data_IF_476705250464
#
_entry.id   IF_476705250464
#
_cell.length_a   1.000
_cell.length_b   1.000
_cell.length_c   1.000
_cell.angle_alpha   90.00
_cell.angle_beta   90.00
_cell.angle_gamma   90.00
#
_symmetry.space_group_name_H-M   'P 1'
#
loop_
_entity.id
_entity.type
_entity.pdbx_description
1 polymer ?
#
# COMPACT_ATOMS: atom_id res chain seq x y z
N UNK A 1 14.89 -68.50 -26.49
CA UNK A 1 15.27 -67.65 -26.04
C UNK A 1 13.80 -66.78 -25.18
N UNK A 2 13.44 -66.85 -24.42
CA UNK A 2 12.88 -66.98 -23.29
C UNK A 2 12.37 -65.48 -22.64
N UNK A 3 11.23 -64.73 -22.36
CA UNK A 3 10.91 -65.35 -21.17
C UNK A 3 11.55 -64.72 -19.48
N UNK A 4 10.81 -63.60 -18.95
CA UNK A 4 11.03 -63.97 -17.42
C UNK A 4 11.84 -62.33 -17.09
N UNK A 5 11.20 -62.28 -15.88
CA UNK A 5 11.17 -61.76 -14.37
C UNK A 5 12.44 -60.90 -14.16
N UNK A 6 12.42 -59.92 -13.13
CA UNK A 6 12.03 -59.82 -11.86
C UNK A 6 12.43 -58.95 -11.04
N UNK A 7 11.73 -57.46 -10.48
CA UNK A 7 11.75 -57.12 -8.99
C UNK A 7 13.30 -56.40 -8.91
N UNK A 8 13.20 -55.12 -7.97
CA UNK A 8 13.01 -54.69 -6.51
C UNK A 8 14.36 -54.13 -6.43
N UNK A 9 14.25 -52.82 -5.63
CA UNK A 9 14.81 -51.89 -4.33
C UNK A 9 16.04 -51.40 -4.96
N UNK A 10 16.37 -50.13 -4.34
CA UNK A 10 15.90 -48.94 -3.26
C UNK A 10 16.15 -47.76 -3.47
N UNK A 11 15.45 -46.65 -2.60
CA UNK A 11 15.00 -45.94 -2.92
C UNK A 11 15.92 -44.54 -2.59
N UNK A 12 15.65 -42.98 -2.81
CA UNK A 12 16.56 -42.07 -2.74
C UNK A 12 15.71 -41.54 -2.52
N UNK A 13 15.03 -40.52 -1.53
CA UNK A 13 14.25 -39.31 -1.62
C UNK A 13 15.31 -37.95 -2.70
N UNK A 14 14.61 -37.15 -3.35
CA UNK A 14 14.95 -36.22 -3.73
C UNK A 14 13.76 -35.60 -3.21
N UNK A 15 14.22 -34.29 -2.28
CA UNK A 15 13.24 -33.39 -2.07
C UNK A 15 13.54 -32.16 -3.30
N UNK A 16 12.74 -31.79 -3.73
CA UNK A 16 12.54 -30.20 -4.62
C UNK A 16 12.26 -29.28 -3.26
N UNK A 17 13.19 -29.18 -3.39
CA UNK A 17 13.59 -27.60 -2.93
C UNK A 17 13.04 -26.51 -3.72
N UNK A 18 12.01 -26.16 -3.35
CA UNK A 18 10.95 -24.80 -3.49
C UNK A 18 12.55 -23.63 -3.78
N UNK A 19 12.51 -23.60 -4.84
CA UNK A 19 13.35 -22.22 -5.19
C UNK A 19 12.55 -20.77 -4.50
N UNK A 20 12.25 -20.73 -3.34
CA UNK A 20 11.98 -19.47 -3.39
C UNK A 20 12.57 -17.69 -3.95
N UNK A 21 12.56 -17.41 -5.19
CA UNK A 21 12.75 -16.43 -5.80
C UNK A 21 11.74 -15.58 -5.92
N UNK A 22 11.88 -14.51 -4.39
CA UNK A 22 11.32 -13.47 -4.65
C UNK A 22 11.80 -12.86 -5.79
N UNK A 23 10.58 -11.85 -6.81
CA UNK A 23 11.18 -11.24 -7.45
C UNK A 23 11.53 -9.75 -7.55
N UNK A 24 13.04 -9.68 -7.28
CA UNK A 24 14.01 -8.57 -6.67
C UNK A 24 13.67 -7.65 -7.99
N UNK A 25 12.94 -6.74 -7.43
CA UNK A 25 12.35 -5.27 -8.51
C UNK A 25 10.96 -5.04 -7.98
N UNK A 26 10.98 -4.10 -7.38
CA UNK A 26 9.98 -3.31 -6.75
C UNK A 26 9.65 -3.26 -4.93
N UNK A 27 10.71 -2.33 -4.67
CA UNK A 27 10.41 -1.03 -3.65
C UNK A 27 11.94 -0.57 -3.80
N UNK A 28 11.64 0.69 -4.17
CA UNK A 28 12.51 1.71 -3.77
C UNK A 28 12.17 3.14 -2.71
N UNK A 29 10.47 2.45 -2.25
CA UNK A 29 10.07 3.36 -1.56
C UNK A 29 10.12 2.96 0.15
N UNK A 30 10.93 2.30 0.77
CA UNK A 30 10.53 1.93 1.91
C UNK A 30 11.29 2.55 3.19
N UNK A 31 12.15 3.68 2.36
CA UNK A 31 13.64 4.42 3.29
C UNK A 31 13.17 4.58 4.69
N UNK A 32 12.11 5.04 4.89
CA UNK A 32 11.04 5.75 5.99
C UNK A 32 11.01 4.77 7.27
N UNK A 33 11.06 3.81 6.91
CA UNK A 33 10.32 2.49 8.01
C UNK A 33 12.11 1.80 8.49
N UNK A 34 13.01 2.09 8.23
CA UNK A 34 14.77 2.19 8.41
C UNK A 34 14.89 2.80 8.63
N UNK A 35 15.19 3.50 9.93
CA UNK A 35 15.75 4.44 10.29
C UNK A 35 17.12 4.33 9.97
N UNK A 36 17.81 5.42 9.14
CA UNK A 36 19.01 5.66 8.74
C UNK A 36 19.41 6.99 9.50
N UNK A 37 19.64 6.38 10.76
CA UNK A 37 20.66 7.56 11.47
C UNK A 37 22.26 6.55 11.46
N UNK A 38 22.91 7.04 10.52
CA UNK A 38 24.22 7.00 10.10
C UNK A 38 24.57 8.31 10.59
N UNK A 39 25.08 9.16 11.58
CA UNK A 39 25.70 10.32 11.30
C UNK A 39 27.04 10.21 11.44
N UNK A 40 27.65 11.07 9.95
CA UNK A 40 29.34 10.38 10.31
C UNK A 40 30.18 11.45 11.20
N UNK A 41 30.73 11.20 12.08
CA UNK A 41 31.44 12.21 12.55
C UNK A 41 32.91 12.31 12.41
N UNK A 42 32.81 13.04 11.54
CA UNK A 42 33.99 13.29 11.04
C UNK A 42 35.45 13.96 12.46
N UNK A 43 35.99 13.66 12.56
CA UNK A 43 37.56 13.60 13.49
C UNK A 43 38.71 13.09 12.86
N UNK A 44 39.40 13.32 12.62
CA UNK A 44 40.77 12.73 12.70
C UNK A 44 41.50 12.33 13.49
N UNK A 45 42.08 11.51 13.19
CA UNK A 45 44.02 10.92 13.82
C UNK A 45 44.77 11.11 15.25
N UNK A 46 44.70 10.17 16.09
CA UNK A 46 45.84 9.30 16.23
C UNK A 46 45.87 8.25 17.19
N UNK A 47 46.59 6.90 17.19
CA UNK A 47 47.34 6.86 18.29
C UNK A 47 46.85 4.97 18.31
N UNK A 48 48.18 4.20 18.06
CA UNK A 48 47.80 3.05 18.22
C UNK A 48 47.33 2.28 19.73
N UNK A 49 46.69 1.24 19.56
CA UNK A 49 46.86 0.08 20.29
C UNK A 49 46.14 -1.19 19.54
N UNK A 50 46.57 -2.82 20.20
CA UNK A 50 46.28 -3.59 19.65
C UNK A 50 45.44 -4.85 21.11
N UNK A 51 44.05 -5.13 20.00
CA UNK A 51 42.97 -6.52 20.48
C UNK A 51 42.39 -6.33 22.30
N UNK A 52 41.34 -6.82 22.18
CA UNK A 52 40.81 -7.65 20.89
C UNK A 52 39.30 -7.68 21.07
N UNK A 53 38.22 -8.53 19.83
CA UNK A 53 37.33 -8.75 19.76
C UNK A 53 36.24 -9.61 20.94
N UNK A 54 35.44 -8.71 21.73
CA UNK A 54 34.36 -9.46 21.88
C UNK A 54 32.57 -9.75 21.71
N UNK A 55 32.69 -10.32 20.83
CA UNK A 55 31.23 -10.40 20.39
C UNK A 55 30.61 -11.45 21.67
N UNK A 56 29.72 -10.11 22.67
CA UNK A 56 29.25 -10.51 23.80
C UNK A 56 27.56 -10.76 23.19
N UNK A 57 27.36 -11.80 23.01
CA UNK A 57 25.98 -12.46 23.00
C UNK A 57 25.48 -12.45 23.92
N UNK A 58 24.29 -12.05 24.48
CA UNK A 58 23.62 -12.03 25.38
C UNK A 58 22.86 -13.87 25.64
N UNK A 59 23.79 -14.77 26.40
CA UNK A 59 23.03 -16.05 26.49
C UNK A 59 21.94 -16.11 27.66
N UNK A 60 20.71 -15.34 27.35
CA UNK A 60 19.29 -15.66 27.76
C UNK A 60 18.49 -15.93 27.19
N UNK A 61 17.79 -17.22 27.62
CA UNK A 61 16.36 -17.49 27.02
C UNK A 61 15.48 -16.46 26.89
N UNK A 62 14.94 -16.37 25.99
CA UNK A 62 14.16 -14.73 25.83
C UNK A 62 12.63 -14.97 27.11
N UNK A 63 12.92 -14.11 27.99
CA UNK A 63 11.68 -14.20 29.14
C UNK A 63 10.63 -14.20 28.83
N UNK A 64 9.58 -15.09 29.03
CA UNK A 64 7.92 -14.41 29.23
C UNK A 64 7.29 -12.83 29.15
N UNK A 65 8.57 -12.60 29.90
CA UNK A 65 8.30 -10.98 29.86
C UNK A 65 8.28 -10.43 28.41
N UNK A 66 8.98 -10.56 27.80
CA UNK A 66 8.93 -10.42 26.57
C UNK A 66 7.96 -10.43 25.41
N UNK A 67 6.95 -11.51 25.72
CA UNK A 67 5.38 -11.73 25.47
C UNK A 67 4.57 -11.23 25.63
N UNK A 68 4.58 -11.05 27.34
CA UNK A 68 3.73 -10.02 27.56
C UNK A 68 3.60 -8.38 27.93
N UNK A 69 4.74 -7.95 27.30
CA UNK A 69 5.18 -6.76 27.31
C UNK A 69 4.19 -6.75 25.52
N UNK A 70 4.57 -7.51 24.81
CA UNK A 70 4.32 -7.18 23.23
C UNK A 70 2.45 -6.93 23.54
N UNK A 71 1.90 -8.14 24.15
CA UNK A 71 0.87 -8.79 24.34
C UNK A 71 0.12 -7.33 24.95
N UNK A 72 0.30 -6.71 25.83
CA UNK A 72 0.18 -5.44 26.59
C UNK A 72 0.10 -4.22 25.67
N UNK A 73 1.20 -4.12 24.70
CA UNK A 73 1.18 -3.19 23.77
C UNK A 73 0.53 -3.65 22.43
N UNK A 74 0.31 -4.53 22.09
CA UNK A 74 -1.10 -4.88 20.92
C UNK A 74 -2.31 -4.68 21.66
N UNK A 75 -2.76 -4.64 22.64
CA UNK A 75 -4.07 -4.41 22.99
C UNK A 75 -4.01 -3.00 23.56
N UNK A 76 -3.14 -2.39 23.78
CA UNK A 76 -2.99 -0.86 23.46
C UNK A 76 -3.26 -0.17 22.45
N UNK A 77 -3.59 -1.09 21.39
CA UNK A 77 -3.59 -0.55 19.81
C UNK A 77 -4.77 0.45 19.50
N UNK A 78 -4.77 1.50 19.16
CA UNK A 78 -5.95 2.20 18.92
C UNK A 78 -7.10 1.82 17.89
N UNK A 79 -6.79 0.73 17.09
CA UNK A 79 -7.72 0.00 16.16
C UNK A 79 -8.24 -1.08 16.84
N UNK A 80 -8.01 -1.75 18.31
CA UNK A 80 -8.53 -3.02 18.77
C UNK A 80 -10.13 -2.50 18.71
N UNK A 81 -10.13 -1.77 19.19
CA UNK A 81 -11.78 -1.43 19.62
C UNK A 81 -12.69 -1.17 18.21
N UNK A 82 -12.38 -0.54 17.18
CA UNK A 82 -12.39 -0.08 15.77
C UNK A 82 -13.08 -1.77 14.88
N UNK A 83 -12.15 -2.61 15.20
CA UNK A 83 -12.68 -4.05 14.79
C UNK A 83 -13.00 -4.60 15.85
N UNK A 84 -14.26 -4.64 16.92
CA UNK A 84 -14.52 -5.27 17.47
C UNK A 84 -13.53 -6.82 18.36
N UNK A 85 -12.25 -6.23 18.26
CA UNK A 85 -11.25 -7.15 18.97
C UNK A 85 -10.94 -6.96 20.44
N UNK A 86 -11.12 -8.11 21.12
CA UNK A 86 -10.81 -7.91 22.61
C UNK A 86 -9.89 -8.46 22.85
N UNK A 87 -9.60 -8.05 24.42
CA UNK A 87 -7.87 -8.70 25.39
C UNK A 87 -8.11 -10.44 24.94
N UNK A 88 -9.12 -10.96 24.82
CA UNK A 88 -9.12 -12.41 25.67
C UNK A 88 -9.27 -12.61 23.98
N UNK A 89 -9.80 -12.31 22.71
CA UNK A 89 -9.47 -12.10 21.36
C UNK A 89 -8.22 -12.40 21.05
N UNK A 90 -7.52 -11.33 21.24
CA UNK A 90 -5.96 -11.46 21.04
C UNK A 90 -5.20 -12.42 21.74
N UNK A 91 -5.26 -12.46 22.26
CA UNK A 91 -4.87 -13.34 23.88
C UNK A 91 -4.95 -15.13 23.13
N UNK A 92 -5.73 -15.49 22.16
CA UNK A 92 -6.35 -16.33 21.65
C UNK A 92 -5.90 -16.67 20.48
N UNK A 93 -5.24 -15.82 20.13
CA UNK A 93 -4.41 -15.69 18.32
C UNK A 93 -3.47 -14.86 18.43
N UNK A 94 -2.89 -14.79 19.64
CA UNK A 94 -1.40 -14.06 20.21
C UNK A 94 -0.13 -14.71 19.15
N UNK A 95 -0.40 -15.94 18.60
CA UNK A 95 0.54 -16.74 18.24
C UNK A 95 0.90 -15.95 16.67
N UNK A 96 -0.29 -16.24 16.31
CA UNK A 96 -0.75 -15.32 14.28
C UNK A 96 -0.37 -13.68 14.50
N UNK A 97 -0.44 -12.81 15.90
CA UNK A 97 -0.33 -11.66 15.66
C UNK A 97 1.23 -11.70 15.44
N UNK A 98 2.36 -12.64 16.52
CA UNK A 98 4.21 -12.95 16.62
C UNK A 98 4.42 -12.88 15.10
N UNK A 99 3.22 -14.64 14.51
CA UNK A 99 3.95 -14.69 13.45
C UNK A 99 3.77 -13.65 12.52
N UNK A 100 2.77 -13.07 12.32
CA UNK A 100 2.72 -11.91 11.03
C UNK A 100 4.03 -10.85 11.35
N UNK A 101 3.90 -10.49 12.81
CA UNK A 101 4.54 -9.18 13.04
C UNK A 101 6.37 -9.81 12.37
N UNK A 102 6.63 -11.26 12.90
CA UNK A 102 8.05 -11.81 12.09
C UNK A 102 8.03 -11.68 10.68
N UNK A 103 7.29 -11.87 10.17
CA UNK A 103 6.77 -11.91 8.89
C UNK A 103 7.03 -10.42 7.96
N UNK A 104 6.61 -9.35 8.62
CA UNK A 104 6.50 -7.84 8.38
C UNK A 104 7.95 -7.36 9.15
N UNK A 105 8.66 -7.98 9.95
CA UNK A 105 10.13 -7.62 10.20
C UNK A 105 10.63 -8.64 8.91
N UNK A 106 10.34 -9.41 8.46
CA UNK A 106 11.17 -9.70 7.60
C UNK A 106 11.46 -9.28 6.19
N UNK A 107 10.34 -8.74 5.85
CA UNK A 107 9.97 -8.05 4.65
C UNK A 107 10.42 -6.63 4.57
N UNK A 108 10.36 -5.70 5.66
CA UNK A 108 11.01 -4.28 5.62
C UNK A 108 12.55 -4.76 6.74
N UNK A 109 13.60 -5.78 6.30
CA UNK A 109 14.18 -5.77 7.00
C UNK A 109 14.57 -5.31 8.59
N UNK A 110 13.98 -5.39 9.22
CA UNK A 110 13.60 -4.84 10.52
C UNK A 110 14.19 -5.82 11.69
N UNK A 111 14.98 -5.73 12.56
CA UNK A 111 15.24 -6.30 13.47
C UNK A 111 14.19 -7.20 15.02
N UNK A 112 13.50 -8.31 14.52
CA UNK A 112 12.67 -8.25 15.28
C UNK A 112 12.38 -8.67 17.16
N UNK A 113 13.93 -8.65 17.02
CA UNK A 113 14.64 -8.36 18.94
C UNK A 113 14.56 -7.24 19.00
N UNK A 114 14.34 -5.98 18.37
CA UNK A 114 14.89 -4.74 18.56
C UNK A 114 14.04 -3.59 17.92
N UNK A 115 12.84 -3.60 17.99
CA UNK A 115 12.26 -2.66 17.07
C UNK A 115 11.66 -1.22 17.84
N UNK A 116 12.01 -0.15 17.67
CA UNK A 116 11.80 0.75 17.98
C UNK A 116 10.07 0.97 18.14
N UNK A 117 9.89 2.03 19.09
CA UNK A 117 8.01 1.90 19.46
C UNK A 117 7.50 2.58 18.04
N UNK A 118 7.85 3.57 17.38
CA UNK A 118 7.09 3.69 15.72
C UNK A 118 7.34 2.25 14.84
N UNK A 119 8.39 1.27 14.79
CA UNK A 119 7.66 0.33 14.37
C UNK A 119 7.52 -0.94 15.05
N UNK A 120 7.01 -0.73 16.20
CA UNK A 120 6.34 -1.73 16.88
C UNK A 120 5.03 -1.77 16.52
N UNK A 121 4.49 0.04 16.81
CA UNK A 121 3.55 0.61 16.28
C UNK A 121 2.89 0.56 15.23
N UNK A 122 4.06 0.41 14.31
CA UNK A 122 3.16 0.71 12.54
C UNK A 122 2.70 -0.77 12.46
N UNK A 123 4.05 -2.07 12.81
CA UNK A 123 3.27 -3.62 12.24
C UNK A 123 2.00 -3.98 13.45
N UNK A 124 2.17 -3.38 14.94
CA UNK A 124 1.00 -4.27 15.78
C UNK A 124 -0.37 -3.51 15.87
N UNK A 125 0.04 -2.22 16.00
CA UNK A 125 -1.29 -1.28 15.86
C UNK A 125 -1.82 -0.86 14.68
N UNK A 126 -1.18 -1.05 13.58
CA UNK A 126 -1.92 -0.08 12.02
C UNK A 126 -2.06 -1.79 11.33
N UNK A 127 -0.72 -2.20 10.71
CA UNK A 127 -0.57 -3.35 9.41
C UNK A 127 -1.10 -4.45 9.62
N UNK A 128 -0.77 -5.35 10.68
CA UNK A 128 -1.67 -6.22 11.82
C UNK A 128 -3.39 -5.84 11.86
N UNK A 129 -3.32 -5.43 12.32
CA UNK A 129 -5.10 -4.91 12.44
C UNK A 129 -5.67 -4.73 11.46
N UNK A 130 -5.30 -3.91 9.87
CA UNK A 130 -5.73 -3.53 9.22
C UNK A 130 -5.37 -5.00 8.05
N UNK A 131 -4.56 -5.84 8.13
CA UNK A 131 -4.52 -7.34 7.27
C UNK A 131 -5.90 -8.28 8.03
N UNK A 132 -5.92 -8.38 9.55
CA UNK A 132 -6.79 -9.18 9.78
C UNK A 132 -8.50 -7.76 9.51
N UNK A 133 -8.33 -6.91 9.46
CA UNK A 133 -9.83 -6.28 9.00
C UNK A 133 -10.38 -7.01 7.62
N UNK A 134 -9.08 -6.92 6.48
CA UNK A 134 -9.68 -7.43 5.22
C UNK A 134 -9.88 -8.89 5.17
N UNK A 135 -9.07 -9.77 6.14
CA UNK A 135 -9.20 -11.07 6.32
C UNK A 135 -10.92 -10.88 6.62
N UNK A 136 -11.61 -10.52 7.40
CA UNK A 136 -12.43 -10.57 7.71
C UNK A 136 -13.73 -10.27 6.31
N UNK A 137 -13.68 -8.70 6.03
CA UNK A 137 -14.23 -8.50 4.58
C UNK A 137 -14.27 -9.69 3.92
N UNK A 138 -12.87 -10.55 3.37
CA UNK A 138 -12.48 -11.23 2.50
C UNK A 138 -13.69 -12.40 2.76
N UNK A 139 -13.37 -13.06 4.03
CA UNK A 139 -14.52 -14.39 4.65
C UNK A 139 -15.75 -13.46 4.47
N UNK A 140 -16.01 -12.80 4.89
CA UNK A 140 -18.16 -12.30 4.75
C UNK A 140 -17.62 -12.29 2.89
N UNK A 141 -17.48 -11.88 2.32
CA UNK A 141 -17.75 -11.52 0.95
C UNK A 141 -17.98 -13.05 0.36
N UNK A 142 -16.75 -13.84 0.45
CA UNK A 142 -17.24 -15.41 0.16
C UNK A 142 -18.08 -16.13 0.13
N UNK A 143 -18.31 -15.67 1.60
CA UNK A 143 -19.47 -16.66 2.23
C UNK A 143 -20.83 -15.96 1.69
N UNK A 144 -20.73 -14.94 0.98
CA UNK A 144 -22.11 -14.38 0.10
C UNK A 144 -22.30 -15.63 -1.17
N UNK A 145 -21.55 -16.22 -1.67
CA UNK A 145 -21.91 -16.95 -2.85
C UNK A 145 -21.91 -18.44 -2.35
N UNK A 146 -22.61 -18.89 -3.35
CA UNK A 146 -23.17 -20.01 -3.21
C UNK A 146 -22.11 -21.54 -3.60
N UNK A 147 -22.27 -22.63 -2.49
CA UNK A 147 -22.04 -24.02 -3.18
C UNK A 147 -21.51 -24.06 -4.27
N UNK A 148 -20.38 -24.12 -5.29
CA UNK A 148 -19.78 -24.30 -6.68
C UNK A 148 -20.16 -23.40 -7.40
N UNK A 149 -20.21 -21.86 -6.99
CA UNK A 149 -20.25 -20.44 -7.65
C UNK A 149 -18.71 -19.79 -7.43
N UNK A 150 -18.56 -19.67 -8.81
CA UNK A 150 -16.82 -19.25 -9.37
C UNK A 150 -16.99 -17.60 -7.74
N UNK A 151 -16.00 -17.52 -6.81
CA UNK A 151 -15.80 -16.36 -6.13
C UNK A 151 -15.16 -15.68 -6.68
N UNK A 152 -15.72 -14.34 -7.12
CA UNK A 152 -15.15 -13.15 -7.88
C UNK A 152 -14.48 -12.50 -6.62
N UNK A 153 -13.23 -12.39 -6.55
CA UNK A 153 -12.20 -11.48 -5.96
C UNK A 153 -12.80 -10.05 -5.06
N UNK A 154 -12.60 -10.37 -3.64
CA UNK A 154 -12.95 -8.62 -3.16
C UNK A 154 -12.46 -7.36 -3.60
N UNK A 155 -12.90 -6.61 -4.18
CA UNK A 155 -11.87 -5.44 -4.55
C UNK A 155 -12.12 -4.53 -3.04
N UNK A 156 -10.47 -4.71 -2.48
CA UNK A 156 -10.88 -3.16 -1.25
C UNK A 156 -10.30 -2.02 -1.80
N UNK A 157 -11.13 -0.94 -1.43
CA UNK A 157 -10.08 0.40 -1.90
C UNK A 157 -9.25 1.18 -0.91
N UNK A 158 -8.24 1.83 -1.27
CA UNK A 158 -7.43 2.14 0.02
C UNK A 158 -7.31 3.93 -0.89
N UNK A 159 -8.03 4.46 -0.12
CA UNK A 159 -8.03 6.45 -0.36
C UNK A 159 -6.98 6.76 0.99
N UNK A 160 -6.43 7.61 0.15
CA UNK A 160 -4.98 8.12 1.39
C UNK A 160 -4.18 8.85 1.03
N UNK A 161 -4.29 10.20 1.50
CA UNK A 161 -3.17 11.48 1.09
C UNK A 161 -2.07 10.81 0.47
N UNK A 162 -0.96 11.62 -0.33
CA UNK A 162 0.35 11.67 -0.56
C UNK A 162 1.24 11.46 0.41
N UNK A 163 1.86 10.38 0.84
CA UNK A 163 2.92 10.48 1.74
C UNK A 163 3.02 9.37 2.86
N UNK A 164 1.46 9.19 3.31
CA UNK A 164 1.39 8.69 3.90
C UNK A 164 1.48 7.39 4.96
N UNK A 165 1.98 6.62 3.62
CA UNK A 165 2.48 5.01 3.44
C UNK A 165 1.27 4.36 3.39
N UNK A 166 0.32 4.85 2.43
CA UNK A 166 -0.33 4.04 1.60
C UNK A 166 0.41 2.53 1.15
N UNK A 167 0.93 3.32 0.08
CA UNK A 167 1.49 1.75 -0.81
C UNK A 167 2.40 1.03 -0.18
N UNK A 168 3.12 1.42 1.15
CA UNK A 168 3.72 0.90 1.95
C UNK A 168 2.79 -0.34 2.42
N UNK A 169 1.81 0.29 3.12
CA UNK A 169 0.46 -0.80 3.75
C UNK A 169 0.21 -1.34 2.37
N UNK A 170 -0.06 -1.51 1.52
CA UNK A 170 -0.76 -2.65 0.63
C UNK A 170 0.00 -3.32 0.47
N UNK A 171 1.86 -3.21 0.11
CA UNK A 171 2.82 -3.54 -0.02
C UNK A 171 2.33 -4.99 0.87
N UNK A 172 2.74 -4.43 1.69
CA UNK A 172 2.69 -5.31 3.60
C UNK A 172 1.31 -6.58 3.50
N UNK A 173 0.12 -6.22 2.91
CA UNK A 173 -0.96 -7.06 3.16
C UNK A 173 -0.91 -7.71 2.35
N UNK A 174 -0.33 -7.28 0.51
CA UNK A 174 0.01 -8.20 -0.34
C UNK A 174 0.72 -9.16 -0.05
N UNK A 175 1.76 -9.15 0.75
CA UNK A 175 2.77 -10.34 1.32
C UNK A 175 2.36 -10.92 2.53
N UNK A 176 1.44 -10.82 3.17
CA UNK A 176 0.84 -11.25 4.32
C UNK A 176 -0.31 -12.02 3.53
N UNK A 177 -1.12 -12.00 2.61
CA UNK A 177 -1.68 -12.55 2.00
C UNK A 177 -0.94 -13.76 1.14
N UNK A 178 -0.02 -13.42 0.41
CA UNK A 178 0.77 -14.83 -0.08
C UNK A 178 1.72 -15.54 0.92
N UNK A 179 1.87 -15.22 2.19
CA UNK A 179 2.51 -16.07 3.17
C UNK A 179 1.14 -16.87 3.86
N UNK A 180 -0.45 -16.40 4.00
CA UNK A 180 -1.30 -16.91 4.09
C UNK A 180 -2.02 -17.89 3.03
N UNK A 181 -1.75 -17.77 2.01
CA UNK A 181 -1.99 -19.07 0.60
C UNK A 181 -2.67 -17.99 -0.18
N UNK A 182 -3.32 -17.05 0.23
CA UNK A 182 -4.38 -16.08 -0.88
C UNK A 182 -3.33 -15.42 -1.87
N UNK A 183 -4.32 -15.54 -3.02
CA UNK A 183 -3.75 -14.84 -3.97
C UNK A 183 -4.43 -13.35 -4.51
N UNK A 184 -3.45 -11.92 -4.43
CA UNK A 184 -3.81 -11.36 -4.60
C UNK A 184 -3.75 -10.52 -5.37
N UNK A 185 -4.03 -9.41 -6.05
CA UNK A 185 -3.72 -8.26 -7.26
C UNK A 185 -3.72 -7.06 -6.29
N UNK A 186 -2.40 -6.22 -7.21
CA UNK A 186 -1.97 -4.86 -5.97
C UNK A 186 -2.14 -3.77 -7.62
N UNK A 187 -3.35 -3.21 -7.68
CA UNK A 187 -3.38 -1.96 -8.69
C UNK A 187 -3.25 -0.50 -7.81
N UNK A 188 -2.65 0.67 -8.34
CA UNK A 188 -3.00 2.24 -8.44
C UNK A 188 -3.81 2.64 -9.11
N UNK A 189 -4.17 3.62 -8.93
CA UNK A 189 -5.08 4.45 -9.55
C UNK A 189 -3.77 5.74 -10.58
N UNK A 190 -2.64 5.75 -10.12
CA UNK A 190 -1.19 6.16 -11.00
C UNK A 190 -1.04 5.30 -12.22
N UNK A 191 -1.30 3.54 -12.30
CA UNK A 191 -1.03 2.94 -13.13
C UNK A 191 -1.71 3.27 -14.74
N UNK A 192 -3.17 3.79 -13.88
CA UNK A 192 -4.10 4.51 -15.03
C UNK A 192 -3.93 6.00 -15.37
N UNK A 193 -3.06 6.32 -15.31
CA UNK A 193 -2.45 7.60 -15.76
C UNK A 193 -2.57 7.72 -17.78
N UNK A 194 -2.76 8.91 -17.94
CA UNK A 194 -2.81 8.93 -19.45
C UNK A 194 -1.80 8.91 -20.18
N UNK A 195 -1.53 8.79 -21.20
CA UNK A 195 -0.31 8.30 -21.96
C UNK A 195 0.33 9.76 -22.37
N UNK A 196 1.48 9.80 -22.34
CA UNK A 196 1.96 11.19 -22.37
C UNK A 196 1.90 12.33 -23.61
N UNK A 197 1.26 11.20 -24.33
CA UNK A 197 0.89 11.82 -25.65
C UNK A 197 -0.86 12.69 -25.05
N UNK A 198 -1.39 11.92 -24.53
CA UNK A 198 -2.80 12.22 -24.24
C UNK A 198 -2.86 13.26 -23.08
N UNK A 199 -1.67 13.27 -22.37
CA UNK A 199 -1.35 14.15 -21.11
C UNK A 199 -1.30 15.60 -21.83
N UNK A 200 -0.82 15.22 -23.14
CA UNK A 200 -0.24 16.50 -23.60
C UNK A 200 -1.84 17.41 -24.20
N UNK A 201 -2.58 16.72 -25.09
CA UNK A 201 -3.25 17.13 -25.57
C UNK A 201 -4.57 17.01 -23.82
N UNK A 202 -4.93 17.13 -23.04
CA UNK A 202 -5.69 17.59 -21.84
C UNK A 202 -5.06 18.91 -21.34
N UNK A 203 -3.40 19.08 -21.05
CA UNK A 203 -2.80 20.46 -21.39
C UNK A 203 -3.43 21.10 -21.92
N UNK A 204 -3.18 21.26 -23.45
CA UNK A 204 -3.34 21.98 -24.95
C UNK A 204 -4.64 22.70 -24.70
N UNK A 205 -6.03 21.64 -24.17
CA UNK A 205 -6.89 22.00 -23.88
C UNK A 205 -7.35 22.58 -22.71
N UNK A 206 -6.38 22.59 -21.88
CA UNK A 206 -6.62 23.58 -20.23
C UNK A 206 -5.51 24.14 -20.31
N UNK A 207 -5.44 25.35 -21.43
CA UNK A 207 -3.93 26.27 -21.21
C UNK A 207 -3.86 27.14 -19.77
N UNK A 208 -4.83 27.20 -18.69
CA UNK A 208 -5.29 27.83 -18.05
C UNK A 208 -5.06 27.21 -16.59
N UNK A 209 -5.12 26.06 -16.71
CA UNK A 209 -5.29 25.29 -15.32
C UNK A 209 -4.13 24.37 -15.10
N UNK A 210 -3.61 25.00 -14.19
CA UNK A 210 -2.10 24.49 -13.80
C UNK A 210 -2.65 23.14 -13.27
N UNK A 211 -3.63 22.60 -12.33
CA UNK A 211 -4.26 21.88 -12.01
C UNK A 211 -4.41 20.62 -12.75
N UNK A 212 -3.81 20.70 -14.32
CA UNK A 212 -4.25 19.77 -15.22
C UNK A 212 -3.12 19.35 -16.62
N UNK A 213 -2.07 20.72 -15.59
CA UNK A 213 -0.84 20.66 -16.49
C UNK A 213 0.20 19.49 -16.14
N UNK A 214 -0.22 18.71 -15.49
CA UNK A 214 0.68 17.06 -15.29
C UNK A 214 -0.57 16.13 -14.92
N UNK A 215 0.04 14.82 -14.85
CA UNK A 215 -0.73 13.55 -14.02
C UNK A 215 -1.15 14.03 -12.61
N UNK A 216 -1.84 13.77 -12.42
CA UNK A 216 -2.71 13.62 -11.27
C UNK A 216 -3.95 13.97 -10.82
N UNK A 217 -4.44 15.40 -11.20
CA UNK A 217 -5.85 15.45 -10.24
C UNK A 217 -6.80 14.42 -12.00
N UNK A 218 -8.41 14.33 -11.52
CA UNK A 218 -9.21 14.01 -12.17
C UNK A 218 -9.57 14.66 -13.22
N UNK A 219 -9.03 13.59 -14.28
CA UNK A 219 -8.97 14.06 -15.82
C UNK A 219 -7.72 13.74 -16.60
N UNK A 220 -6.96 13.30 -15.66
CA UNK A 220 -5.40 12.60 -16.28
C UNK A 220 -5.51 11.66 -16.12
N UNK A 221 -6.20 10.65 -16.06
CA UNK A 221 -6.27 9.06 -15.74
C UNK A 221 -6.80 7.91 -17.25
N UNK A 222 -6.59 6.97 -17.76
CA UNK A 222 -7.81 6.31 -18.62
C UNK A 222 -8.32 5.57 -18.12
N UNK A 223 -9.51 5.82 -18.18
CA UNK A 223 -10.67 5.12 -16.92
C UNK A 223 -11.32 4.58 -17.87
N UNK A 224 -11.36 4.29 -19.31
CA UNK A 224 -11.47 3.02 -20.10
C UNK A 224 -10.42 1.66 -19.86
N UNK A 225 -9.17 2.37 -19.52
CA UNK A 225 -8.69 1.14 -19.61
C UNK A 225 -8.58 0.26 -18.41
N UNK A 226 -8.89 1.77 -17.10
CA UNK A 226 -9.21 0.97 -15.58
C UNK A 226 -10.26 0.41 -15.70
N UNK A 227 -11.11 0.33 -16.00
CA UNK A 227 -12.94 -0.38 -16.17
C UNK A 227 -12.56 -1.53 -16.55
N UNK A 228 -11.68 -1.59 -17.92
CA UNK A 228 -11.32 -2.93 -18.26
C UNK A 228 -9.89 -3.39 -17.60
N UNK A 229 -9.55 -3.22 -17.12
CA UNK A 229 -8.37 -3.84 -16.03
C UNK A 229 -9.12 -4.09 -14.77
N UNK A 230 -10.13 -3.53 -14.17
CA UNK A 230 -10.54 -3.98 -12.81
C UNK A 230 -12.20 -5.30 -13.45
N UNK A 231 -12.49 -5.16 -14.61
CA UNK A 231 -13.36 -5.81 -15.49
C UNK A 231 -12.60 -7.59 -15.18
N UNK A 232 -11.74 -7.28 -15.98
CA UNK A 232 -10.88 -8.10 -16.36
C UNK A 232 -10.14 -8.92 -15.07
N UNK A 233 -10.03 -8.28 -14.25
CA UNK A 233 -9.33 -9.15 -12.19
C UNK A 233 -10.90 -9.59 -12.00
N UNK A 234 -11.63 -9.26 -11.87
CA UNK A 234 -12.92 -9.97 -11.33
C UNK A 234 -13.48 -11.23 -11.79
N UNK A 235 -13.02 -11.29 -13.38
CA UNK A 235 -13.03 -12.51 -13.82
C UNK A 235 -11.61 -13.64 -13.70
N UNK A 236 -11.00 -13.42 -12.99
CA UNK A 236 -9.58 -14.37 -12.52
C UNK A 236 -10.02 -15.32 -11.21
N UNK A 237 -10.93 -15.99 -11.64
CA UNK A 237 -11.62 -16.85 -10.58
C UNK A 237 -11.47 -18.25 -10.44
N UNK A 238 -10.39 -19.01 -11.71
CA UNK A 238 -9.87 -20.05 -11.47
C UNK A 238 -8.49 -19.98 -11.68
N UNK A 239 -7.65 -21.00 -11.65
CA UNK A 239 -6.36 -21.73 -11.73
C UNK A 239 -5.99 -21.54 -13.20
N UNK A 240 -4.75 -21.17 -13.67
CA UNK A 240 -4.19 -20.66 -15.10
C UNK A 240 -5.06 -19.91 -15.39
N UNK A 241 -5.15 -18.88 -15.15
CA UNK A 241 -6.36 -17.60 -15.51
C UNK A 241 -5.04 -16.65 -15.46
N UNK A 242 -5.15 -16.28 -16.50
CA UNK A 242 -3.99 -14.97 -16.38
C UNK A 242 -3.72 -13.81 -16.81
N UNK A 243 -3.47 -12.55 -16.42
CA UNK A 243 -3.45 -11.31 -17.16
C UNK A 243 -2.45 -10.45 -16.89
N UNK A 244 -1.87 -9.52 -17.20
CA UNK A 244 -0.83 -8.50 -17.40
C UNK A 244 -1.56 -7.60 -16.46
N UNK A 245 -0.89 -6.95 -15.84
CA UNK A 245 -1.42 -5.40 -14.97
C UNK A 245 -0.19 -3.92 -15.50
N UNK A 246 -1.47 -3.29 -15.80
CA UNK A 246 -0.66 -1.55 -15.98
C UNK A 246 -0.08 -1.30 -15.05
N UNK A 247 1.31 -0.46 -15.86
CA UNK A 247 2.08 0.14 -15.08
C UNK A 247 2.31 1.39 -15.24
N UNK A 248 2.78 2.65 -14.85
CA UNK A 248 2.62 3.77 -15.59
C UNK A 248 4.75 4.36 -14.82
N UNK A 249 5.47 4.34 -16.11
CA UNK A 249 6.93 4.92 -15.81
C UNK A 249 6.89 6.39 -15.30
N UNK A 250 6.72 6.58 -14.50
CA UNK A 250 7.07 7.97 -13.52
C UNK A 250 8.46 8.54 -14.18
N UNK A 251 9.32 8.07 -14.34
CA UNK A 251 10.73 8.54 -15.15
C UNK A 251 10.70 8.81 -16.52
N UNK A 252 9.96 8.33 -17.50
CA UNK A 252 10.01 8.59 -18.41
C UNK A 252 9.43 9.59 -19.20
N UNK A 253 10.17 10.58 -19.85
CA UNK A 253 9.80 11.29 -20.41
C UNK A 253 10.46 13.02 -19.77
N UNK A 254 11.67 12.57 -19.22
CA UNK A 254 12.32 13.49 -17.82
C UNK A 254 11.63 13.64 -17.21
N UNK A 255 11.25 12.46 -16.27
CA UNK A 255 10.23 12.70 -15.22
C UNK A 255 8.64 13.14 -15.49
N UNK A 256 7.88 13.24 -16.42
CA UNK A 256 6.41 13.75 -16.95
C UNK A 256 5.85 12.09 -16.96
N UNK A 257 6.80 11.15 -17.19
CA UNK A 257 6.00 9.88 -17.77
C UNK A 257 4.97 9.23 -18.28
N UNK A 258 4.83 8.07 -18.55
CA UNK A 258 4.52 7.25 -19.45
C UNK A 258 4.11 6.13 -19.09
N UNK A 259 2.96 5.78 -19.96
CA UNK A 259 2.52 4.27 -19.70
C UNK A 259 3.83 3.25 -20.33
N UNK A 260 4.10 2.10 -19.12
CA UNK A 260 4.92 1.38 -19.29
C UNK A 260 5.16 0.69 -20.31
N UNK A 261 5.97 -0.07 -20.96
CA UNK A 261 5.57 -1.40 -22.19
C UNK A 261 4.67 -2.20 -21.59
N UNK A 262 3.93 -2.59 -22.22
CA UNK A 262 3.09 -4.23 -21.52
C UNK A 262 3.68 -4.88 -21.66
N UNK A 263 5.10 -5.27 -22.40
CA UNK A 263 5.98 -6.47 -22.21
C UNK A 263 6.46 -6.39 -20.73
N UNK A 264 6.82 -5.56 -20.17
CA UNK A 264 6.72 -4.87 -18.92
C UNK A 264 6.43 -5.56 -17.46
N UNK A 265 5.04 -5.24 -18.00
CA UNK A 265 3.76 -5.22 -16.54
C UNK A 265 3.72 -6.26 -16.22
N UNK A 266 3.82 -6.20 -14.94
CA UNK A 266 3.73 -7.91 -14.27
C UNK A 266 2.22 -8.97 -14.55
N UNK A 267 2.72 -10.01 -14.44
CA UNK A 267 1.56 -10.93 -14.91
C UNK A 267 1.18 -11.43 -13.07
N UNK A 268 -0.59 -11.67 -13.08
CA UNK A 268 -0.92 -11.97 -12.06
C UNK A 268 -1.93 -13.27 -12.51
N UNK A 269 -2.17 -15.10 -11.59
CA UNK A 269 -2.52 -15.51 -11.58
C UNK A 269 -4.29 -15.99 -10.88
N UNK A 270 -5.25 -16.50 -11.27
CA UNK A 270 -6.47 -16.28 -10.37
C UNK A 270 -6.15 -17.63 -9.69
N UNK A 271 -6.81 -18.44 -9.07
CA UNK A 271 -8.17 -17.55 -8.38
C UNK A 271 -7.76 -16.58 -7.52
N UNK A 272 -7.84 -15.34 -7.80
CA UNK A 272 -7.71 -14.19 -7.28
C UNK A 272 -8.59 -14.14 -5.81
N UNK A 273 -8.17 -14.14 -4.75
CA UNK A 273 -8.67 -13.77 -3.52
C UNK A 273 -9.54 -12.24 -3.03
N UNK A 274 -8.82 -11.36 -3.55
CA UNK A 274 -8.67 -9.80 -3.18
C UNK A 274 -7.88 -9.16 -4.44
N UNK A 275 -8.63 -7.89 -4.67
CA UNK A 275 -7.70 -6.25 -5.59
C UNK A 275 -7.60 -5.89 -4.58
N UNK A 276 -6.41 -5.17 -4.36
CA UNK A 276 -6.10 -3.90 -3.67
C UNK A 276 -5.92 -2.89 -4.65
N UNK A 277 -6.67 -2.06 -4.00
CA UNK A 277 -7.10 -0.70 -5.33
C UNK A 277 -6.69 0.62 -4.68
N UNK A 278 -5.82 1.45 -4.66
CA UNK A 278 -5.20 2.23 -4.11
C UNK A 278 -5.11 3.74 -4.71
N UNK A 279 -5.12 4.80 -4.32
CA UNK A 279 -4.85 5.83 -4.83
C UNK A 279 -5.51 7.42 -3.72
N UNK A 280 -4.47 8.36 -4.35
CA UNK A 280 -4.79 9.36 -3.32
C UNK A 280 -6.17 10.21 -3.51
N UNK A 281 -6.87 9.76 -4.81
CA UNK A 281 -8.09 10.47 -4.75
C UNK A 281 -9.21 9.60 -4.81
N UNK A 282 -9.03 7.86 -4.56
CA UNK A 282 -10.02 7.33 -4.71
C UNK A 282 -11.19 7.44 -3.50
N UNK A 283 -12.70 7.77 -4.48
CA UNK A 283 -13.42 7.65 -3.05
C UNK A 283 -14.14 9.80 -3.17
N UNK A 284 -13.06 10.00 -3.60
CA UNK A 284 -13.54 11.30 -4.06
C UNK A 284 -14.45 11.73 -4.09
N UNK A 285 -15.73 12.46 -4.63
CA UNK A 285 -17.26 12.88 -5.10
C UNK A 285 -17.21 14.26 -5.46
N UNK A 286 -17.96 14.46 -6.78
CA UNK A 286 -17.71 15.87 -7.25
C UNK A 286 -19.04 16.72 -6.23
N UNK A 287 -18.64 18.09 -5.95
CA UNK A 287 -19.44 18.90 -5.03
C UNK A 287 -19.70 20.28 -5.97
N UNK A 288 -20.70 21.33 -5.25
CA UNK A 288 -21.06 21.93 -5.72
C UNK A 288 -20.27 22.83 -6.37
N UNK A 289 -20.04 23.42 -7.25
CA UNK A 289 -19.46 23.88 -8.29
C UNK A 289 -18.95 25.25 -7.77
N UNK A 290 -19.74 25.95 -6.61
CA UNK A 290 -19.71 27.03 -5.90
C UNK A 290 -18.43 26.88 -5.00
N UNK A 291 -18.50 25.79 -4.32
CA UNK A 291 -18.41 25.15 -3.43
C UNK A 291 -16.47 25.04 -4.10
N UNK A 292 -16.33 24.36 -4.96
CA UNK A 292 -14.96 24.25 -5.34
C UNK A 292 -14.27 25.17 -5.77
N UNK A 293 -14.80 25.83 -6.20
CA UNK A 293 -14.17 27.65 -6.97
C UNK A 293 -13.65 27.77 -5.84
N UNK A 294 -14.33 28.22 -4.22
CA UNK A 294 -14.04 29.03 -3.42
C UNK A 294 -12.88 28.79 -2.82
N UNK A 295 -12.18 27.38 -2.75
CA UNK A 295 -11.17 26.76 -2.46
C UNK A 295 -10.34 26.97 -3.55
N UNK A 296 -10.10 26.74 -5.24
CA UNK A 296 -9.63 27.25 -6.25
C UNK A 296 -10.15 27.20 -7.34
N UNK A 297 -10.29 28.36 -7.84
CA UNK A 297 -11.36 28.29 -9.39
C UNK A 297 -10.84 27.29 -10.68
N UNK A 298 -9.73 26.92 -10.42
CA UNK A 298 -9.19 25.60 -11.81
C UNK A 298 -10.04 24.49 -11.04
N UNK A 299 -10.60 24.07 -10.07
CA UNK A 299 -11.12 22.96 -9.64
C UNK A 299 -12.61 22.69 -10.15
N UNK A 300 -13.01 24.00 -10.82
CA UNK A 300 -14.30 23.77 -11.54
C UNK A 300 -14.34 22.37 -12.58
N UNK A 301 -13.50 22.71 -13.25
CA UNK A 301 -13.02 21.32 -14.71
C UNK A 301 -12.55 19.74 -13.80
N UNK A 302 -11.80 20.18 -12.68
CA UNK A 302 -11.43 19.16 -12.07
C UNK A 302 -12.44 18.26 -11.67
N UNK A 303 -13.62 19.49 -10.78
CA UNK A 303 -14.63 18.39 -10.12
C UNK A 303 -15.56 17.67 -11.38
N UNK A 304 -15.89 18.52 -12.67
CA UNK A 304 -16.46 18.11 -13.47
C UNK A 304 -15.98 16.47 -14.26
N UNK A 305 -14.86 16.39 -14.49
CA UNK A 305 -13.85 15.21 -14.41
C UNK A 305 -14.10 14.56 -13.94
N UNK A 306 -14.57 14.88 -11.90
CA UNK A 306 -14.98 13.80 -11.28
C UNK A 306 -15.85 12.73 -11.58
N UNK A 307 -17.02 13.72 -12.23
CA UNK A 307 -18.47 12.55 -12.19
C UNK A 307 -18.00 11.34 -13.11
N UNK A 308 -17.04 11.11 -13.76
CA UNK A 308 -17.39 10.02 -14.45
C UNK A 308 -16.05 8.47 -13.41
N UNK A 309 -15.34 9.67 -12.52
CA UNK A 309 -14.88 8.44 -11.83
C UNK A 309 -15.41 7.03 -11.08
N UNK A 310 -16.84 7.76 -10.31
CA UNK A 310 -17.77 6.69 -9.71
C UNK A 310 -17.67 5.47 -10.78
N UNK A 311 -18.21 5.86 -11.84
CA UNK A 311 -18.28 4.50 -12.37
C UNK A 311 -16.92 3.78 -13.11
N UNK A 312 -16.20 4.69 -13.07
CA UNK A 312 -14.68 4.36 -13.39
C UNK A 312 -14.29 3.22 -12.27
N UNK A 313 -14.00 3.41 -10.93
CA UNK A 313 -13.64 3.11 -9.91
C UNK A 313 -14.08 2.67 -9.22
N UNK A 314 -15.52 3.64 -7.92
CA UNK A 314 -15.98 3.58 -6.76
C UNK A 314 -16.78 2.38 -6.72
N UNK A 315 -18.01 1.93 -8.20
CA UNK A 315 -18.38 1.26 -8.09
C UNK A 315 -17.61 -0.44 -8.36
N UNK A 316 -16.98 -1.05 -8.33
CA UNK A 316 -15.67 -1.82 -8.80
C UNK A 316 -15.76 -2.30 -7.02
N UNK A 317 -15.40 -1.18 -6.06
CA UNK A 317 -14.80 -1.59 -4.59
C UNK A 317 -16.33 -1.54 -3.67
N UNK A 318 -16.16 -2.50 -3.00
CA UNK A 318 -16.57 -3.47 -2.30
C UNK A 318 -16.55 -2.90 -0.70
N UNK A 319 -15.35 -3.26 -0.09
CA UNK A 319 -15.20 -2.75 0.94
C UNK A 319 -13.84 -1.66 0.82
N UNK A 320 -13.87 -0.52 1.90
CA UNK A 320 -13.01 0.55 1.87
C UNK A 320 -12.18 0.67 3.20
N UNK A 321 -11.55 1.09 3.03
CA UNK A 321 -10.00 1.81 4.09
C UNK A 321 -9.92 2.95 3.39
N UNK A 322 -10.50 4.09 4.85
CA UNK A 322 -9.95 5.73 4.57
C UNK A 322 -9.05 6.11 5.26
N UNK A 323 -7.92 6.28 5.24
CA UNK A 323 -6.66 6.95 6.25
C UNK A 323 -6.64 8.34 5.99
N UNK A 324 -7.30 8.90 7.49
CA UNK A 324 -7.12 10.17 7.56
C UNK A 324 -5.94 10.95 8.40
N UNK A 325 -6.26 12.10 8.32
CA UNK A 325 -4.73 12.69 8.79
C UNK A 325 -5.84 14.62 9.12
N UNK A 326 -5.02 14.20 10.35
CA UNK A 326 -5.39 15.96 10.92
C UNK A 326 -5.77 16.88 9.87
N UNK A 327 -4.07 17.12 8.93
CA UNK A 327 -3.87 18.45 8.26
C UNK A 327 -3.27 17.89 7.35
N UNK A 328 -3.73 18.11 6.10
CA UNK A 328 -3.18 18.01 4.41
C UNK A 328 -1.87 18.86 4.63
N UNK A 329 -1.34 19.75 5.43
CA UNK A 329 -0.19 20.35 5.00
C UNK A 329 0.95 19.51 5.50
N UNK A 330 0.78 18.08 6.08
CA UNK A 330 1.59 17.58 6.63
C UNK A 330 2.18 16.71 5.22
N UNK A 331 1.48 16.20 4.25
CA UNK A 331 2.02 15.89 2.49
C UNK A 331 3.10 16.68 2.25
N UNK A 332 3.27 17.80 2.32
CA UNK A 332 4.87 18.77 2.18
C UNK A 332 5.68 18.20 2.69
N UNK A 333 5.96 17.65 4.37
CA UNK A 333 6.79 17.71 5.01
C UNK A 333 6.68 16.46 4.66
N UNK A 334 6.09 15.18 4.58
CA UNK A 334 6.48 13.65 3.91
C UNK A 334 6.98 13.89 2.55
N UNK A 335 6.26 14.63 1.31
CA UNK A 335 7.62 14.10 -0.01
C UNK A 335 8.56 14.78 0.17
N UNK A 336 8.76 16.25 1.43
CA UNK A 336 10.29 16.41 1.23
C UNK A 336 11.11 15.26 1.94
N UNK A 337 10.47 15.07 3.09
CA UNK A 337 11.46 14.05 3.94
C UNK A 337 11.38 12.50 2.92
N UNK A 338 10.89 12.62 1.36
CA UNK A 338 11.69 11.57 0.72
C UNK A 338 12.02 11.91 -0.21
N UNK A 339 12.24 13.08 -0.77
CA UNK A 339 13.29 13.55 -1.47
C UNK A 339 14.49 14.09 -1.01
N UNK A 340 14.61 13.93 0.53
CA UNK A 340 15.84 14.38 0.90
C UNK A 340 16.58 12.79 0.90
N UNK A 341 15.97 12.01 1.42
CA UNK A 341 16.15 10.45 1.32
C UNK A 341 16.51 10.09 0.16
N UNK A 342 15.86 10.57 -1.48
CA UNK A 342 16.28 10.16 -2.12
C UNK A 342 17.49 10.59 -2.98
N UNK A 343 17.80 12.18 -2.49
CA UNK A 343 19.19 12.94 -2.54
C UNK A 343 20.26 12.23 -1.93
N UNK A 344 19.90 11.53 -0.61
CA UNK A 344 21.26 11.06 0.03
C UNK A 344 21.59 9.66 -0.49
N UNK A 345 20.73 9.15 -0.92
CA UNK A 345 21.04 7.84 -2.05
C UNK A 345 21.65 7.93 -3.20
N UNK A 346 21.92 9.39 -3.56
CA UNK A 346 22.59 9.78 -4.60
C UNK A 346 21.72 9.53 -5.66
N UNK A 347 20.68 10.02 -5.54
CA UNK A 347 19.65 9.83 -6.62
C UNK A 347 19.18 10.96 -7.31
N UNK A 348 18.70 11.58 -8.33
CA UNK A 348 18.12 12.60 -8.76
C UNK A 348 17.10 12.90 -7.66
N UNK A 349 16.69 13.94 -7.50
CA UNK A 349 15.70 14.28 -6.28
C UNK A 349 15.11 15.97 -6.64
N UNK A 350 13.66 16.32 -6.28
CA UNK A 350 13.48 17.70 -6.33
C UNK A 350 13.95 18.78 -5.32
N UNK A 351 13.94 19.91 -5.93
CA UNK A 351 14.37 21.12 -4.89
C UNK A 351 13.24 21.29 -3.97
N UNK A 352 13.71 22.08 -2.38
CA UNK A 352 12.44 22.32 -1.71
C UNK A 352 11.44 22.84 -2.47
N UNK A 353 11.79 24.15 -3.33
CA UNK A 353 10.69 24.69 -3.73
C UNK A 353 10.00 23.79 -5.27
N UNK A 354 10.68 23.00 -5.94
CA UNK A 354 9.73 22.06 -6.94
C UNK A 354 9.22 20.92 -6.32
N UNK A 355 9.16 20.87 -4.60
CA UNK A 355 8.29 19.65 -3.79
C UNK A 355 7.24 21.14 -3.57
N UNK A 356 7.73 21.89 -3.37
CA UNK A 356 6.49 22.89 -2.98
C UNK A 356 5.30 23.18 -4.43
N UNK A 357 5.99 23.40 -5.36
CA UNK A 357 5.18 23.09 -6.55
C UNK A 357 4.46 22.19 -6.55
N UNK A 358 4.73 20.96 -6.51
CA UNK A 358 4.36 19.78 -6.98
C UNK A 358 3.61 19.53 -5.75
N UNK A 359 3.49 19.62 -4.53
CA UNK A 359 2.40 19.37 -3.92
C UNK A 359 1.51 20.39 -3.85
N UNK A 360 1.47 21.74 -4.26
CA UNK A 360 0.42 22.90 -4.21
C UNK A 360 -0.62 22.29 -5.50
N UNK A 361 -0.10 21.38 -6.33
CA UNK A 361 -1.34 21.08 -7.13
C UNK A 361 -2.62 19.53 -6.62
N UNK A 362 -2.25 19.42 -5.12
CA UNK A 362 -3.17 18.69 -4.96
C UNK A 362 -3.54 18.93 -3.62
N UNK A 363 -2.95 20.05 -3.18
CA UNK A 363 -3.77 20.87 -1.80
C UNK A 363 -5.19 21.26 -2.09
N UNK A 364 -5.43 22.33 -3.34
CA UNK A 364 -6.85 22.32 -3.23
C UNK A 364 -7.74 21.17 -3.58
N UNK A 365 -7.17 19.78 -4.51
CA UNK A 365 -8.05 18.83 -4.03
C UNK A 365 -8.03 18.25 -2.59
N UNK A 366 -7.16 18.25 -1.97
CA UNK A 366 -7.32 17.92 -0.30
C UNK A 366 -8.50 18.67 0.15
N UNK A 367 -8.11 20.18 0.30
CA UNK A 367 -9.18 20.89 0.30
C UNK A 367 -10.45 21.05 0.61
N UNK A 368 -11.08 20.96 -0.66
CA UNK A 368 -12.56 20.32 -1.04
C UNK A 368 -12.79 18.84 -1.00
N UNK A 369 -12.34 18.02 -0.72
CA UNK A 369 -12.86 16.82 -1.21
C UNK A 369 -13.12 15.58 0.06
N UNK A 370 -11.35 16.01 1.00
CA UNK A 370 -11.17 15.41 1.76
C UNK A 370 -12.46 15.76 3.06
N UNK A 371 -12.82 17.20 3.54
CA UNK A 371 -13.64 17.14 4.48
C UNK A 371 -14.59 15.91 3.79
N UNK A 372 -15.61 15.93 2.99
CA UNK A 372 -16.69 15.40 2.69
C UNK A 372 -16.46 13.82 2.10
N UNK A 373 -15.49 13.63 1.80
CA UNK A 373 -14.86 11.99 2.32
C UNK A 373 -14.62 10.93 3.67
N UNK A 374 -14.27 12.45 4.85
CA UNK A 374 -14.05 11.77 6.02
C UNK A 374 -15.35 11.66 6.69
N UNK A 375 -15.69 13.05 6.21
CA UNK A 375 -17.63 13.14 7.08
C UNK A 375 -18.62 11.98 6.58
N UNK A 376 -18.42 11.74 5.61
CA UNK A 376 -19.39 10.76 4.68
C UNK A 376 -19.08 9.25 3.86
N UNK A 377 -17.63 9.42 3.90
CA UNK A 377 -17.26 8.18 3.20
C UNK A 377 -17.26 8.25 2.02
N UNK A 378 -16.90 7.48 1.07
CA UNK A 378 -16.89 7.27 -0.56
C UNK A 378 -18.50 6.97 -0.98
N UNK A 379 -18.68 7.68 -2.24
CA UNK A 379 -19.89 7.37 -2.69
C UNK A 379 -20.59 5.86 -2.70
N UNK A 380 -21.61 5.79 -2.23
CA UNK A 380 -22.42 4.02 -2.66
C UNK A 380 -21.45 3.67 -1.43
N UNK A 381 -20.52 3.53 -0.78
CA UNK A 381 -19.94 2.92 0.26
C UNK A 381 -20.62 2.57 1.61
N UNK A 382 -20.80 0.69 1.56
CA UNK A 382 -21.42 0.38 2.75
C UNK A 382 -20.88 0.55 4.12
N UNK A 383 -21.67 0.99 4.78
CA UNK A 383 -21.42 1.43 6.35
C UNK A 383 -20.60 0.00 6.82
N UNK A 384 -20.50 -0.65 6.95
CA UNK A 384 -20.43 -2.46 7.57
C UNK A 384 -19.48 -2.72 6.82
N UNK A 385 -18.65 -2.18 5.72
CA UNK A 385 -17.70 -2.75 5.32
C UNK A 385 -16.43 -1.34 4.50
N UNK A 386 -17.09 -0.14 5.20
CA UNK A 386 -15.84 0.83 5.53
C UNK A 386 -15.00 0.87 6.85
N UNK A 387 -13.53 0.86 6.76
CA UNK A 387 -12.78 1.05 7.92
C UNK A 387 -11.78 2.49 7.68
N UNK A 388 -12.25 3.40 8.84
CA UNK A 388 -11.79 4.66 8.85
C UNK A 388 -10.51 4.79 9.91
N UNK A 389 -9.30 4.83 9.65
CA UNK A 389 -7.99 4.51 10.05
C UNK A 389 -7.50 6.06 10.53
N UNK A 390 -7.07 6.78 11.21
CA UNK A 390 -6.32 8.03 11.53
C UNK A 390 -4.97 7.98 12.04
N UNK A 391 -4.18 8.71 11.04
CA UNK A 391 -2.90 9.07 11.72
C UNK A 391 -2.23 10.17 11.96
N UNK A 392 -1.58 10.28 12.67
CA UNK A 392 -0.59 11.23 12.64
C UNK A 392 0.38 12.10 11.81
N UNK A 393 1.51 12.63 12.04
CA UNK A 393 2.39 13.29 11.31
C UNK A 393 3.33 12.07 11.47
N UNK A 394 3.88 11.33 12.38
CA UNK A 394 4.89 10.49 12.58
C UNK A 394 4.17 8.93 11.72
N UNK A 395 2.78 9.34 11.31
CA UNK A 395 1.93 8.88 10.40
C UNK A 395 1.69 7.09 11.31
N UNK A 396 1.55 7.86 12.52
CA UNK A 396 1.28 6.18 13.45
C UNK A 396 -0.29 6.45 13.78
N UNK A 397 -1.37 5.29 13.88
CA UNK A 397 -2.53 5.43 14.32
C UNK A 397 -2.64 6.15 15.78
N UNK A 398 -3.78 6.63 15.42
CA UNK A 398 -4.39 7.51 16.51
C UNK A 398 -5.64 7.00 17.13
N UNK A 399 -6.04 7.48 17.97
CA UNK A 399 -7.86 7.19 18.34
C UNK A 399 -8.31 8.37 17.33
N UNK A 400 -9.55 8.02 16.83
CA UNK A 400 -10.07 8.91 16.20
C UNK A 400 -11.07 9.75 17.04
N UNK A 401 -11.45 10.82 16.68
CA UNK A 401 -11.91 11.94 17.67
C UNK A 401 -13.77 11.62 17.24
#
# INVERSE_FOLDING_TARGET
MEESERLSRDGKGGGRAMHDGLPLGICLGCSWIQDNSKCPDTIADNGRRQCPLHSVFPTKPAAVSSVEDLFEFICSGPLLNKLGLTMEMVAESINKWLEYGLHLCRLFQLNELYLTIPQKARLYHYYIPVFLWCEQQISLHSSTFKDGEDVTPLVIGFSAPQGCGKTTLVFALDYLFQITGRKSATISIDDFYLTAADQAKLRENNPKNGLLEFRGNAGSHDLSLSVETLTALSKLTKEGMKMKLPRYDKSANSGRGDRADPSTWPEVEGPLTVVLFEGWMLGFRPLPVEAVKAVDPQLEIVNKNLEAYYDAWDKFIKAWIVIKIKDPSCVYQWRLQAEIAMRADGKPGMSDEEVMDFVSRYLPAYKAYLPTLYSEGPNGSDPERLFVVEIDEGRNTILGN
#
